data_IF_464757899869
#
_entry.id   IF_464757899869
#
_cell.length_a   1.000
_cell.length_b   1.000
_cell.length_c   1.000
_cell.angle_alpha   90.00
_cell.angle_beta   90.00
_cell.angle_gamma   90.00
#
_symmetry.space_group_name_H-M   'P 1'
#
loop_
_entity.id
_entity.type
_entity.pdbx_description
1 polymer ?
#
# COMPACT_ATOMS: atom_id res chain seq x y z
N UNK A 1 1.55 -5.98 18.30
CA UNK A 1 2.60 -6.53 18.72
C UNK A 1 1.68 -7.72 19.03
N UNK A 2 2.77 -8.60 18.31
CA UNK A 2 2.83 -10.42 18.12
C UNK A 2 2.86 -10.89 19.61
N UNK A 3 1.64 -12.10 19.33
CA UNK A 3 1.66 -12.85 20.86
C UNK A 3 2.07 -14.19 20.36
N UNK A 4 2.32 -14.19 19.65
CA UNK A 4 2.91 -15.50 18.90
C UNK A 4 4.15 -15.57 18.85
N UNK A 5 4.78 -16.51 18.45
CA UNK A 5 6.43 -17.13 17.76
C UNK A 5 6.65 -16.39 16.55
N UNK A 6 5.97 -15.52 15.98
CA UNK A 6 6.20 -14.76 14.86
C UNK A 6 7.60 -13.77 14.83
N UNK A 7 8.26 -12.95 16.09
CA UNK A 7 9.11 -12.28 16.57
C UNK A 7 10.13 -13.14 16.35
N UNK A 8 10.48 -14.28 17.15
CA UNK A 8 11.11 -15.18 17.20
C UNK A 8 11.97 -15.67 15.68
N UNK A 9 10.69 -16.62 15.24
CA UNK A 9 10.64 -16.77 13.74
C UNK A 9 11.68 -16.22 13.03
N UNK A 10 11.19 -14.85 12.84
CA UNK A 10 11.94 -14.13 12.13
C UNK A 10 13.11 -14.01 12.66
N UNK A 11 13.62 -13.27 14.25
CA UNK A 11 14.75 -13.69 14.49
C UNK A 11 16.02 -14.42 14.42
N UNK A 12 15.83 -15.92 14.35
CA UNK A 12 16.46 -17.17 13.75
C UNK A 12 16.34 -17.35 12.36
N UNK A 13 15.62 -16.73 11.61
CA UNK A 13 15.30 -17.20 10.52
C UNK A 13 16.41 -16.42 9.59
N UNK A 14 15.93 -15.09 9.83
CA UNK A 14 16.15 -13.76 9.20
C UNK A 14 17.05 -12.81 9.90
N UNK A 15 18.02 -12.96 10.58
CA UNK A 15 18.66 -12.12 11.27
C UNK A 15 19.15 -11.01 10.67
N UNK A 16 19.33 -10.42 9.85
CA UNK A 16 19.75 -9.57 8.93
C UNK A 16 18.33 -8.55 9.12
N UNK A 17 16.65 -8.89 9.22
CA UNK A 17 15.56 -8.10 9.02
C UNK A 17 15.58 -7.11 10.37
N UNK A 18 15.67 -6.08 9.87
CA UNK A 18 15.28 -4.77 10.87
C UNK A 18 13.84 -5.19 11.46
N UNK A 19 13.63 -5.78 12.83
CA UNK A 19 12.47 -6.11 13.34
C UNK A 19 11.72 -4.77 14.57
N UNK A 20 10.84 -4.49 14.18
CA UNK A 20 10.23 -2.87 14.94
C UNK A 20 9.08 -3.86 15.77
N UNK A 21 9.21 -3.53 16.82
CA UNK A 21 8.13 -3.78 17.98
C UNK A 21 7.53 -2.94 18.45
N UNK A 22 6.23 -2.62 18.12
CA UNK A 22 5.39 -1.87 18.61
C UNK A 22 4.93 -1.75 20.19
N UNK A 23 5.23 -0.96 21.03
CA UNK A 23 4.47 -1.86 22.41
C UNK A 23 3.09 -2.22 22.44
N UNK A 24 2.35 -1.44 21.74
CA UNK A 24 0.78 -2.37 21.70
C UNK A 24 -0.28 -2.50 20.70
N UNK A 25 -1.14 -2.99 20.31
CA UNK A 25 -1.84 -3.15 19.21
C UNK A 25 -2.86 -2.10 18.81
N UNK A 26 -2.11 -0.82 18.17
CA UNK A 26 -3.32 0.20 18.26
C UNK A 26 -3.84 0.04 16.69
N UNK A 27 -3.48 -0.58 16.01
CA UNK A 27 -4.61 -0.71 14.73
C UNK A 27 -3.42 -0.77 13.40
N UNK A 28 -3.93 -0.33 11.94
CA UNK A 28 -3.09 -0.12 11.19
C UNK A 28 -2.36 0.84 11.20
N UNK A 29 -3.05 1.96 11.39
CA UNK A 29 -2.90 3.61 11.13
C UNK A 29 -1.38 3.69 11.68
N UNK A 30 -2.01 3.69 13.26
CA UNK A 30 -0.68 3.91 14.29
C UNK A 30 0.06 2.78 14.37
N UNK A 31 -0.09 1.87 14.00
CA UNK A 31 0.77 0.91 14.13
C UNK A 31 2.09 1.10 12.72
N UNK A 32 1.38 1.36 11.87
CA UNK A 32 2.76 2.09 10.46
C UNK A 32 3.28 3.13 11.04
N UNK A 33 2.61 4.28 11.43
CA UNK A 33 3.33 5.70 12.05
C UNK A 33 4.03 5.37 13.00
N UNK A 34 3.61 4.37 13.85
CA UNK A 34 4.87 4.38 15.31
C UNK A 34 6.37 3.69 14.46
N UNK A 35 6.12 2.63 13.95
CA UNK A 35 7.29 1.98 12.52
C UNK A 35 7.85 3.09 11.71
N UNK A 36 7.15 3.52 10.88
CA UNK A 36 7.51 4.10 9.95
C UNK A 36 8.19 5.57 10.54
N UNK A 37 8.57 6.12 11.59
CA UNK A 37 8.99 7.04 12.22
C UNK A 37 10.48 6.94 12.38
N UNK A 38 10.86 5.42 12.92
CA UNK A 38 11.69 4.67 12.90
C UNK A 38 12.90 4.70 12.04
N UNK A 39 12.00 4.22 10.49
CA UNK A 39 12.65 4.25 9.35
C UNK A 39 13.20 5.78 8.44
N UNK A 40 14.36 5.53 8.07
CA UNK A 40 15.33 7.40 7.36
C UNK A 40 14.98 6.87 5.92
N UNK A 41 14.05 6.71 4.79
CA UNK A 41 13.85 5.94 3.38
C UNK A 41 13.38 7.08 2.33
N UNK A 42 13.93 7.38 1.34
CA UNK A 42 12.99 7.95 0.19
C UNK A 42 11.71 7.18 -0.16
N UNK A 43 11.84 6.10 -0.18
CA UNK A 43 10.27 5.78 -0.16
C UNK A 43 9.89 4.52 0.98
N UNK A 44 8.87 4.36 1.06
CA UNK A 44 8.14 3.22 2.19
C UNK A 44 7.59 2.35 1.36
N UNK A 45 7.46 1.47 1.03
CA UNK A 45 7.09 -0.02 0.82
C UNK A 45 5.97 -0.33 1.55
N UNK A 46 4.58 -0.32 2.15
CA UNK A 46 3.71 -1.36 2.89
C UNK A 46 3.02 -2.07 2.56
N UNK A 47 3.88 -3.67 2.88
CA UNK A 47 3.34 -4.58 2.13
C UNK A 47 2.78 -5.44 3.53
N UNK A 48 1.95 -5.97 3.19
CA UNK A 48 1.05 -6.73 3.85
C UNK A 48 1.74 -8.57 3.64
N UNK A 49 1.69 -9.20 5.11
CA UNK A 49 2.71 -10.04 5.24
C UNK A 49 2.08 -11.79 4.45
N UNK A 50 0.48 -11.36 4.09
CA UNK A 50 -0.29 -12.15 3.42
C UNK A 50 0.20 -12.10 1.46
N UNK A 51 0.62 -11.19 0.95
CA UNK A 51 1.15 -10.72 -0.37
C UNK A 51 2.44 -11.88 -0.65
N UNK A 52 2.05 -12.53 -1.98
CA UNK A 52 3.09 -12.87 -2.59
C UNK A 52 4.00 -11.72 -3.70
N UNK A 53 5.45 -11.60 -3.51
CA UNK A 53 5.71 -10.95 -4.74
C UNK A 53 6.45 -10.92 -6.00
N UNK A 54 6.25 -10.65 -7.28
CA UNK A 54 7.53 -11.31 -8.11
C UNK A 54 8.96 -11.23 -8.37
N UNK A 55 9.53 -11.28 -8.90
CA UNK A 55 10.89 -10.93 -9.46
C UNK A 55 10.99 -9.24 -9.95
N UNK A 56 11.77 -8.83 -9.66
CA UNK A 56 12.01 -7.47 -10.05
C UNK A 56 10.49 -6.46 -10.00
N UNK A 57 9.97 -6.99 -9.04
CA UNK A 57 8.52 -5.89 -8.80
C UNK A 57 8.88 -4.29 -7.94
N UNK A 58 10.08 -4.00 -7.89
CA UNK A 58 10.49 -2.94 -7.03
C UNK A 58 10.94 -2.09 -7.99
N UNK A 59 11.61 -2.64 -8.74
CA UNK A 59 12.47 -1.62 -10.10
C UNK A 59 11.31 -0.81 -11.01
N UNK A 60 10.56 -1.43 -11.24
CA UNK A 60 9.25 -0.42 -11.81
C UNK A 60 9.00 0.82 -11.49
N UNK A 61 8.67 0.30 -10.19
CA UNK A 61 7.65 1.45 -9.54
C UNK A 61 8.76 2.51 -8.85
N UNK A 62 9.90 1.92 -8.10
CA UNK A 62 10.86 3.54 -8.23
C UNK A 62 11.07 4.10 -9.32
N UNK A 63 11.77 3.80 -10.59
CA UNK A 63 11.73 4.10 -11.59
C UNK A 63 10.29 5.15 -12.11
N UNK A 64 9.90 4.68 -12.10
CA UNK A 64 8.00 5.89 -12.21
C UNK A 64 8.22 7.23 -10.75
N UNK A 65 8.01 6.65 -9.79
CA UNK A 65 8.54 7.55 -8.75
C UNK A 65 9.76 8.75 -9.06
N UNK A 66 10.32 7.88 -9.16
CA UNK A 66 11.61 8.91 -9.68
C UNK A 66 11.56 9.59 -10.52
N UNK A 67 11.12 9.33 -12.00
CA UNK A 67 10.55 9.92 -12.97
C UNK A 67 10.08 11.36 -12.94
N UNK A 68 9.08 11.10 -12.12
CA UNK A 68 7.86 12.47 -11.92
C UNK A 68 8.22 12.52 -10.02
N UNK A 69 8.53 13.60 -9.49
CA UNK A 69 8.10 14.29 -8.40
C UNK A 69 6.64 14.21 -7.30
N UNK A 70 5.86 14.51 -8.88
CA UNK A 70 4.44 14.93 -8.11
C UNK A 70 3.76 13.01 -7.97
N UNK A 71 4.11 12.40 -8.26
CA UNK A 71 3.72 10.68 -7.96
C UNK A 71 4.22 10.52 -6.61
N UNK A 72 3.02 10.68 -5.43
CA UNK A 72 3.04 10.24 -4.16
C UNK A 72 3.19 9.31 -3.48
N UNK A 73 2.38 7.96 -4.24
CA UNK A 73 1.63 6.92 -3.97
C UNK A 73 2.11 6.03 -5.24
N UNK A 74 2.27 5.10 -5.08
CA UNK A 74 2.11 4.13 -6.47
C UNK A 74 1.06 2.68 -6.01
N UNK A 75 1.20 1.60 -6.36
CA UNK A 75 0.69 -0.17 -6.16
C UNK A 75 0.79 -0.42 -8.02
N UNK A 76 1.75 -1.51 -7.34
CA UNK A 76 1.18 -2.82 -8.76
C UNK A 76 0.04 -3.13 -9.09
N UNK A 77 -0.67 -3.56 -10.29
CA UNK A 77 -1.59 -4.48 -10.14
C UNK A 77 -1.74 -5.90 -9.50
N UNK A 78 -2.31 -6.04 -8.37
CA UNK A 78 -2.59 -7.01 -6.88
C UNK A 78 -3.76 -8.17 -7.92
N UNK A 79 -3.21 -9.40 -8.04
CA UNK A 79 -3.89 -10.74 -8.74
C UNK A 79 -4.20 -11.54 -7.11
N UNK A 80 -5.31 -12.42 -7.38
CA UNK A 80 -5.76 -13.38 -6.69
C UNK A 80 -4.66 -14.31 -6.53
N UNK A 81 -4.32 -14.73 -5.30
CA UNK A 81 -3.52 -15.94 -5.30
C UNK A 81 -3.99 -16.93 -5.63
N UNK A 82 -5.23 -17.45 -5.41
CA UNK A 82 -5.47 -19.05 -5.91
C UNK A 82 -5.92 -18.91 -7.72
N UNK A 83 -6.16 -17.52 -7.90
CA UNK A 83 -6.89 -17.71 -9.56
C UNK A 83 -5.64 -16.44 -10.15
N UNK A 84 -4.83 -16.47 -10.33
CA UNK A 84 -4.02 -15.50 -10.81
C UNK A 84 -4.02 -15.18 -12.22
N UNK A 85 -5.40 -15.60 -12.72
CA UNK A 85 -5.97 -15.26 -13.65
C UNK A 85 -6.51 -13.73 -13.98
N UNK A 86 -6.94 -13.10 -12.31
CA UNK A 86 -8.22 -12.36 -11.67
C UNK A 86 -6.87 -11.49 -11.16
N UNK A 87 -8.23 -10.46 -10.69
CA UNK A 87 -7.50 -9.25 -10.38
C UNK A 87 -8.32 -9.47 -8.66
N UNK A 88 -7.54 -9.46 -7.72
CA UNK A 88 -7.71 -9.30 -5.99
C UNK A 88 -8.55 -8.53 -5.69
N UNK A 89 -9.70 -8.66 -4.58
CA UNK A 89 -11.12 -7.96 -4.42
C UNK A 89 -10.44 -6.97 -3.64
N UNK A 90 -9.54 -6.62 -3.08
CA UNK A 90 -9.71 -5.08 -2.37
C UNK A 90 -8.95 -3.93 -3.07
N UNK A 91 -7.71 -4.34 -3.40
CA UNK A 91 -6.87 -3.15 -4.31
C UNK A 91 -6.54 -3.69 -6.07
N UNK A 92 -6.95 -4.77 -6.54
CA UNK A 92 -6.89 -4.74 -8.07
C UNK A 92 -5.76 -4.18 -8.67
N UNK A 93 -6.26 -3.31 -9.59
CA UNK A 93 -5.16 -2.62 -10.53
C UNK A 93 -5.21 -1.10 -9.92
N UNK A 94 -5.76 -0.46 -8.72
CA UNK A 94 -5.97 0.95 -8.62
C UNK A 94 -7.29 1.42 -8.15
N UNK A 95 -7.37 2.19 -7.19
CA UNK A 95 -8.71 2.80 -6.92
C UNK A 95 -9.12 4.32 -7.21
N UNK A 96 -10.22 4.53 -7.32
CA UNK A 96 -10.91 5.69 -7.43
C UNK A 96 -12.23 6.23 -6.50
N UNK A 97 -12.30 6.90 -6.40
CA UNK A 97 -13.60 7.70 -5.25
C UNK A 97 -15.00 8.12 -6.65
N UNK A 98 -16.18 7.58 -6.45
CA UNK A 98 -16.94 8.59 -7.33
C UNK A 98 -17.45 10.29 -6.19
N UNK A 99 -18.37 10.73 -7.22
CA UNK A 99 -19.35 12.04 -6.62
C UNK A 99 -19.74 11.94 -5.32
N UNK A 100 -20.32 10.81 -5.14
CA UNK A 100 -20.52 10.78 -4.01
C UNK A 100 -19.14 10.23 -2.45
N UNK A 101 -18.13 10.05 -2.46
CA UNK A 101 -17.48 9.50 -1.53
C UNK A 101 -17.45 8.52 -1.46
N UNK A 102 -17.85 7.17 -2.72
CA UNK A 102 -18.09 6.10 -2.22
C UNK A 102 -16.79 5.37 -3.37
N UNK A 103 -15.79 4.40 -2.67
CA UNK A 103 -14.66 4.07 -3.38
C UNK A 103 -15.15 2.87 -4.33
N UNK A 104 -14.06 3.13 -5.30
CA UNK A 104 -14.29 1.68 -6.18
C UNK A 104 -12.43 1.12 -6.84
N UNK A 105 -12.60 0.14 -7.61
CA UNK A 105 -11.08 -0.02 -8.08
C UNK A 105 -11.55 -0.63 -9.17
N UNK A 106 -10.38 -0.50 -10.04
CA UNK A 106 -10.50 -1.31 -11.77
C UNK A 106 -10.24 -2.60 -11.28
N UNK A 107 -10.94 -3.45 -11.99
CA UNK A 107 -10.74 -5.27 -11.88
C UNK A 107 -11.59 -5.81 -11.01
N UNK A 108 -12.58 -4.74 -10.74
CA UNK A 108 -13.73 -5.37 -9.66
C UNK A 108 -14.69 -4.29 -9.94
N UNK A 109 -16.03 -4.85 -9.99
CA UNK A 109 -17.34 -4.24 -9.66
C UNK A 109 -18.67 -5.09 -9.13
N UNK A 110 -18.59 -4.62 -7.50
CA UNK A 110 -19.01 -5.02 -6.48
C UNK A 110 -18.08 -6.75 -6.12
N UNK A 111 -19.18 -7.74 -6.59
CA UNK A 111 -18.68 -9.23 -6.17
C UNK A 111 -18.38 -9.84 -7.67
N UNK A 112 -17.70 -8.48 -8.66
CA UNK A 112 -17.43 -9.56 -10.05
C UNK A 112 -16.07 -8.76 -10.00
N UNK A 113 -14.76 -10.37 -10.28
CA UNK A 113 -13.56 -10.02 -10.20
C UNK A 113 -13.77 -9.89 -11.75
N UNK A 114 -12.50 -9.16 -12.47
CA UNK A 114 -12.32 -9.07 -13.99
C UNK A 114 -11.11 -10.18 -13.92
N UNK A 115 -11.05 -10.94 -15.36
CA UNK A 115 -9.60 -11.52 -15.86
C UNK A 115 -8.53 -10.50 -15.74
N UNK A 116 -7.51 -10.45 -15.61
CA UNK A 116 -6.47 -10.02 -16.47
C UNK A 116 -6.33 -10.36 -17.47
N UNK A 117 -6.40 -9.23 -18.67
CA UNK A 117 -5.86 -9.34 -19.81
C UNK A 117 -5.37 -8.67 -20.44
N UNK A 118 -4.13 -7.93 -19.53
CA UNK A 118 -3.12 -7.18 -20.18
C UNK A 118 -4.18 -5.72 -20.37
N UNK A 119 -5.64 -5.56 -19.96
CA UNK A 119 -6.40 -4.22 -20.06
C UNK A 119 -5.69 -2.61 -19.10
N UNK A 120 -5.28 -3.61 -17.79
CA UNK A 120 -4.16 -2.46 -16.98
C UNK A 120 -3.19 -2.36 -16.95
N UNK A 121 -2.35 -3.00 -17.78
CA UNK A 121 -0.44 -2.86 -17.64
C UNK A 121 0.00 -1.53 -18.09
N UNK A 122 -0.76 -0.25 -18.71
CA UNK A 122 0.43 0.52 -18.50
C UNK A 122 -0.05 1.73 -17.28
N UNK A 123 0.54 2.40 -16.74
CA UNK A 123 0.44 3.23 -15.60
C UNK A 123 -0.31 4.07 -16.16
N UNK A 124 -1.28 3.98 -15.23
CA UNK A 124 -2.69 5.09 -14.77
C UNK A 124 -2.52 5.66 -13.67
N UNK A 125 -3.02 7.17 -13.60
CA UNK A 125 -3.23 8.08 -12.64
C UNK A 125 -4.82 7.74 -11.51
N UNK A 126 -4.35 6.97 -10.27
CA UNK A 126 -5.53 6.60 -9.98
C UNK A 126 -5.56 7.50 -8.41
N UNK A 127 -6.90 7.50 -7.59
CA UNK A 127 -7.18 8.21 -6.57
C UNK A 127 -6.24 7.44 -5.28
N UNK A 128 -6.50 6.62 -5.21
CA UNK A 128 -6.40 5.76 -4.14
C UNK A 128 -5.18 4.61 -4.33
N UNK A 129 -3.62 4.42 -3.53
CA UNK A 129 -3.91 2.87 -3.62
C UNK A 129 -3.84 2.47 -2.69
N UNK A 130 -4.12 0.81 -2.94
CA UNK A 130 -4.05 -0.32 -1.62
C UNK A 130 -3.15 -0.20 -1.09
N UNK A 131 -3.45 -0.73 0.92
CA UNK A 131 -2.54 -0.84 1.79
C UNK A 131 -1.78 -2.04 1.97
N UNK A 132 -2.34 -3.14 0.98
CA UNK A 132 -2.22 -4.21 0.80
C UNK A 132 -0.72 -4.49 0.08
N UNK A 133 0.01 -3.02 -0.76
CA UNK A 133 0.88 -3.17 -1.65
C UNK A 133 1.25 -1.88 -1.71
N UNK A 134 1.46 -0.93 -0.67
CA UNK A 134 1.47 0.80 -1.53
C UNK A 134 2.87 0.93 -1.65
N UNK A 135 3.40 1.49 -1.95
CA UNK A 135 4.62 2.26 -2.43
C UNK A 135 4.59 4.18 -2.28
N UNK A 136 4.91 4.81 -1.21
CA UNK A 136 4.40 5.99 -0.72
C UNK A 136 5.73 6.77 -0.81
N UNK A 137 6.11 7.85 -1.17
CA UNK A 137 7.33 8.55 -1.20
C UNK A 137 7.44 9.40 0.28
N UNK A 138 8.51 8.93 1.20
CA UNK A 138 8.31 9.80 2.83
C UNK A 138 8.28 10.47 2.75
N UNK A 139 8.54 11.64 2.09
CA UNK A 139 8.30 13.42 2.16
C UNK A 139 6.76 13.82 2.29
N UNK A 140 6.13 12.87 0.96
CA UNK A 140 5.05 13.10 0.74
C UNK A 140 3.80 12.89 2.31
N UNK A 141 3.91 11.57 2.22
CA UNK A 141 3.82 10.76 3.74
C UNK A 141 3.48 11.54 4.70
N UNK A 142 4.64 11.90 5.39
CA UNK A 142 4.94 12.80 6.51
C UNK A 142 4.50 14.15 5.95
N UNK A 143 4.36 14.57 4.92
CA UNK A 143 3.73 16.26 4.83
C UNK A 143 2.73 16.36 5.02
N UNK A 144 1.71 14.80 5.10
CA UNK A 144 0.10 15.16 5.50
C UNK A 144 -0.65 14.43 6.88
N UNK A 145 1.25 14.17 7.69
CA UNK A 145 1.40 13.81 8.95
C UNK A 145 1.16 12.07 8.99
N UNK A 146 1.11 11.79 7.93
CA UNK A 146 1.45 10.32 8.16
C UNK A 146 -0.59 9.69 7.52
N UNK A 147 -0.76 8.09 8.42
CA UNK A 147 -2.14 8.07 7.90
C UNK A 147 -2.64 8.91 9.07
N UNK A 148 -3.99 8.86 9.45
CA UNK A 148 -4.92 9.40 10.27
C UNK A 148 -5.16 8.12 11.45
N UNK A 149 -4.44 8.18 13.02
CA UNK A 149 -4.62 7.24 13.98
C UNK A 149 -6.10 6.85 14.30
N UNK A 150 -7.08 7.48 14.01
CA UNK A 150 -8.93 7.49 13.80
C UNK A 150 -9.11 6.46 13.28
N UNK A 151 -8.44 6.17 12.53
CA UNK A 151 -8.86 4.72 11.73
C UNK A 151 -7.62 3.65 11.93
N UNK A 152 -8.65 2.91 12.82
CA UNK A 152 -7.83 1.39 13.32
C UNK A 152 -7.76 0.83 12.23
N UNK A 153 -8.49 0.20 11.44
CA UNK A 153 -7.67 -0.76 9.92
C UNK A 153 -9.12 -0.12 8.92
N UNK A 154 -8.65 -0.04 7.65
CA UNK A 154 -9.42 0.09 6.86
C UNK A 154 -10.10 1.59 6.34
N UNK A 155 -9.97 2.17 5.05
CA UNK A 155 -10.20 3.57 4.54
C UNK A 155 -9.10 4.49 4.91
N UNK A 156 -7.40 4.25 5.34
CA UNK A 156 -6.44 4.94 6.02
C UNK A 156 -5.88 4.93 5.04
N UNK A 157 -5.83 4.26 4.06
CA UNK A 157 -4.97 4.53 2.35
C UNK A 157 -5.76 5.24 1.52
N UNK A 158 -7.00 5.42 1.63
CA UNK A 158 -7.67 6.37 1.01
C UNK A 158 -7.61 7.67 1.54
N UNK A 159 -7.93 8.06 2.84
CA UNK A 159 -7.72 9.35 3.30
C UNK A 159 -6.26 9.90 3.60
N UNK A 160 -5.18 8.80 3.30
CA UNK A 160 -3.93 9.26 2.92
C UNK A 160 -3.59 9.98 1.41
N UNK A 161 -3.85 9.26 0.88
CA UNK A 161 -3.96 9.60 -0.44
C UNK A 161 -5.15 10.30 -1.33
N UNK A 162 -5.79 11.18 -0.59
CA UNK A 162 -6.58 12.22 -0.70
C UNK A 162 -5.89 13.16 0.21
N UNK A 163 -5.74 13.25 1.19
CA UNK A 163 -4.75 14.26 1.69
C UNK A 163 -3.29 14.81 1.08
N UNK A 164 -2.78 13.80 0.17
CA UNK A 164 -1.54 14.26 -0.75
C UNK A 164 -2.25 14.57 -1.82
N UNK A 165 -3.34 13.96 -2.44
CA UNK A 165 -4.01 15.12 -3.48
C UNK A 165 -4.02 16.37 -3.16
N UNK A 166 -5.08 16.98 -2.18
CA UNK A 166 -5.23 18.05 -2.17
C UNK A 166 -4.05 19.01 -1.68
N UNK A 167 -2.66 18.49 -1.28
CA UNK A 167 -1.33 19.35 -1.94
C UNK A 167 -1.11 19.33 -2.41
N UNK A 168 -1.21 18.68 -3.69
CA UNK A 168 -1.09 18.72 -5.41
C UNK A 168 0.11 17.90 -6.14
N UNK A 169 -0.29 16.56 -4.74
CA UNK A 169 0.32 14.93 -5.76
C UNK A 169 -0.49 14.51 -6.68
N UNK A 170 0.42 13.21 -6.89
CA UNK A 170 -0.53 12.53 -8.09
C UNK A 170 -0.46 11.22 -6.84
#
# INVERSE_FOLDING_TARGET
QSTDDSVLFLKEKFPDVNVIINPSNEGFSTGYNLALKQVNAEYYVLLNSDVEVTENWIEPIITLLDSNKKIAACQPKVLDYNLRSRFEYAGASGGFIDKYGYPYCRGRIFNVLEEDKGQYNNAEEVFWSTGACMFVRAEAFWKVGGFDDDYFAHMEEIDVCWRMKNIGYQ
#
